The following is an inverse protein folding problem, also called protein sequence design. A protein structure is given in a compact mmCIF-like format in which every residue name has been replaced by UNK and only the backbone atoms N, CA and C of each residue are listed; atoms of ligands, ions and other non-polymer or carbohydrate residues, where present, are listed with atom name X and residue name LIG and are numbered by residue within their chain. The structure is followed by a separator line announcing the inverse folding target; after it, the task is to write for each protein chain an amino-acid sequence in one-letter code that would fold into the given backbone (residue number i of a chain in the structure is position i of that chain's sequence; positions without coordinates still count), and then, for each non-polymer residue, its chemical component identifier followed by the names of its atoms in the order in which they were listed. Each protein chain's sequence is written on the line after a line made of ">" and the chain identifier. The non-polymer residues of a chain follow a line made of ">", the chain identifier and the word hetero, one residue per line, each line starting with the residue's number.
data_IF_952279585485
#
_entry.id   IF_952279585485
#
_cell.length_a   1.000
_cell.length_b   1.000
_cell.length_c   1.000
_cell.angle_alpha   90.00
_cell.angle_beta   90.00
_cell.angle_gamma   90.00
#
_symmetry.space_group_name_H-M   'P 1'
#
loop_
_entity.id
_entity.type
_entity.pdbx_description
1 polymer ?
#
# COMPACT_ATOMS: atom_id res chain seq x y z
N UNK A 1 2.15 4.80 12.30
CA UNK A 1 0.81 5.69 11.34
C UNK A 1 1.15 5.33 10.12
N UNK A 2 0.27 4.36 9.18
CA UNK A 2 0.11 4.55 7.92
C UNK A 2 0.66 5.26 6.90
N UNK A 3 1.30 5.14 6.24
CA UNK A 3 2.15 6.34 4.63
C UNK A 3 1.84 5.61 3.79
N UNK A 4 1.06 6.20 2.61
CA UNK A 4 0.87 5.03 1.12
C UNK A 4 1.54 6.04 0.17
N UNK A 5 2.72 6.07 -0.41
CA UNK A 5 3.02 6.53 -1.48
C UNK A 5 2.23 6.08 -2.75
N UNK A 6 1.19 7.12 -3.18
CA UNK A 6 0.69 6.69 -4.14
C UNK A 6 0.96 7.87 -5.43
N UNK A 7 0.12 7.45 -6.62
CA UNK A 7 0.26 7.95 -8.08
C UNK A 7 -1.06 7.30 -8.41
N UNK A 8 -1.99 8.82 -9.30
CA UNK A 8 -3.25 7.92 -9.77
C UNK A 8 -3.08 7.07 -11.12
N UNK A 9 -3.62 6.64 -11.55
CA UNK A 9 -4.17 5.29 -12.48
C UNK A 9 -2.81 3.86 -12.11
N UNK A 10 -2.02 4.19 -11.02
CA UNK A 10 -1.39 2.40 -10.63
C UNK A 10 -1.50 1.35 -9.74
N UNK A 11 -0.83 0.83 -9.74
CA UNK A 11 -1.02 -0.24 -9.13
C UNK A 11 -1.06 0.22 -7.76
N UNK A 12 -0.68 0.82 -6.77
CA UNK A 12 -1.28 1.83 -5.48
C UNK A 12 -2.63 2.14 -5.12
N UNK A 13 -3.46 1.95 -6.34
CA UNK A 13 -5.24 2.40 -5.88
C UNK A 13 -5.43 1.07 -5.12
N UNK A 14 -4.96 -0.18 -5.15
CA UNK A 14 -5.53 -1.23 -5.07
C UNK A 14 -5.12 -1.01 -3.50
N UNK A 15 -4.25 -0.23 -3.13
CA UNK A 15 -3.92 -0.18 -1.59
C UNK A 15 -4.72 0.49 -1.02
N UNK A 16 -4.80 1.90 -2.10
CA UNK A 16 -6.14 3.41 -1.23
C UNK A 16 -7.69 2.61 -1.16
N UNK A 17 -7.45 1.85 -1.88
CA UNK A 17 -9.49 1.06 -1.62
C UNK A 17 -9.10 -0.16 -0.02
N UNK A 18 -8.02 -0.80 -0.19
CA UNK A 18 -7.89 -1.57 1.11
C UNK A 18 -7.70 -0.88 2.35
N UNK A 19 -7.56 0.25 2.08
CA UNK A 19 -6.95 1.38 3.74
C UNK A 19 -8.36 1.66 3.62
N UNK A 20 -8.99 1.98 2.45
CA UNK A 20 -10.83 2.76 2.72
C UNK A 20 -11.67 1.71 3.12
N UNK A 21 -11.52 0.29 2.80
CA UNK A 21 -12.74 -0.67 2.91
C UNK A 21 -12.48 -1.08 4.32
N UNK A 22 -11.20 -1.19 4.69
CA UNK A 22 -10.79 -1.40 6.38
C UNK A 22 -11.18 0.08 7.50
N UNK A 23 -11.45 0.79 6.44
CA UNK A 23 -11.40 2.24 7.54
C UNK A 23 -10.49 2.51 8.53
N UNK A 24 -9.08 2.26 7.66
CA UNK A 24 -7.87 2.38 8.66
C UNK A 24 -7.23 3.95 8.26
N UNK A 25 -7.18 4.49 9.08
CA UNK A 25 -6.36 5.83 9.42
C UNK A 25 -4.52 5.48 8.60
N UNK A 26 -4.44 6.58 7.35
CA UNK A 26 -3.56 7.01 6.92
C UNK A 26 -3.19 8.08 6.74
N UNK A 27 -1.80 8.57 6.00
CA UNK A 27 -1.75 9.76 5.91
C UNK A 27 -1.66 8.99 3.71
N UNK A 28 -1.77 10.07 2.77
CA UNK A 28 -1.49 9.88 1.62
C UNK A 28 -0.62 10.81 0.75
N UNK A 29 0.92 10.41 0.85
CA UNK A 29 1.49 10.71 -0.20
C UNK A 29 1.43 10.96 -1.15
N UNK A 30 0.28 11.44 -1.90
CA UNK A 30 -0.33 11.76 -2.93
C UNK A 30 1.35 12.67 -4.71
N UNK A 31 1.28 11.91 -5.51
CA UNK A 31 2.15 12.25 -6.33
C UNK A 31 2.23 12.09 -7.33
N UNK A 32 2.28 13.02 -8.64
CA UNK A 32 1.48 12.51 -10.42
C UNK A 32 2.79 10.87 -10.64
N UNK A 33 1.82 10.92 -11.61
CA UNK A 33 2.27 9.57 -12.68
C UNK A 33 3.22 10.12 -13.55
N UNK A 34 4.16 10.54 -12.96
CA UNK A 34 5.00 11.53 -13.88
C UNK A 34 6.69 10.92 -13.41
N UNK A 35 8.08 10.99 -14.01
CA UNK A 35 8.86 10.56 -13.93
C UNK A 35 9.96 11.80 -12.91
N UNK A 36 9.00 13.03 -13.27
CA UNK A 36 9.49 14.00 -12.11
C UNK A 36 9.44 13.57 -10.73
N UNK A 37 8.39 13.03 -10.67
CA UNK A 37 7.96 12.37 -8.96
C UNK A 37 8.97 11.28 -8.70
N UNK A 38 8.14 10.14 -10.01
CA UNK A 38 8.61 8.37 -9.29
C UNK A 38 10.18 8.64 -9.58
N UNK A 39 10.49 9.23 -10.28
CA UNK A 39 12.34 9.10 -10.05
C UNK A 39 13.00 10.69 -9.76
N UNK A 40 12.41 11.20 -8.97
CA UNK A 40 13.08 11.85 -7.53
C UNK A 40 13.93 11.48 -6.53
N UNK A 41 14.66 11.71 -6.17
CA UNK A 41 15.60 11.36 -5.27
C UNK A 41 15.07 11.14 -4.02
N UNK A 42 14.10 11.91 -3.40
CA UNK A 42 12.65 11.68 -2.40
C UNK A 42 11.94 10.30 -2.33
N UNK A 43 12.10 10.02 -3.69
CA UNK A 43 10.72 8.67 -3.78
C UNK A 43 11.58 7.76 -4.06
N UNK A 44 12.86 7.84 -4.66
CA UNK A 44 14.49 6.80 -5.07
C UNK A 44 14.37 6.09 -3.78
N UNK A 45 14.87 7.08 -2.83
CA UNK A 45 14.95 6.71 -1.29
C UNK A 45 14.05 5.90 -0.51
N UNK A 46 12.71 5.65 -0.82
CA UNK A 46 11.84 4.81 -0.57
C UNK A 46 11.56 3.39 -1.67
N UNK A 47 11.58 3.73 -2.69
CA UNK A 47 11.92 2.62 -3.72
C UNK A 47 12.82 2.69 -4.76
N UNK A 48 13.70 1.59 -4.48
CA UNK A 48 15.17 2.10 -5.21
C UNK A 48 14.83 1.93 -6.70
N UNK A 49 13.42 1.21 -7.38
CA UNK A 49 13.60 1.67 -9.06
C UNK A 49 12.17 2.58 -8.92
N UNK A 50 12.00 3.42 -8.05
CA UNK A 50 10.91 4.65 -8.27
C UNK A 50 9.45 4.34 -8.77
N UNK A 51 9.03 3.81 -7.84
CA UNK A 51 7.88 2.91 -8.42
C UNK A 51 7.04 2.79 -7.12
N UNK A 52 5.48 2.61 -7.27
CA UNK A 52 4.14 2.84 -6.53
C UNK A 52 3.51 1.38 -6.45
N UNK A 53 3.04 0.77 -5.68
CA UNK A 53 3.10 1.67 -3.97
C UNK A 53 3.89 1.70 -3.17
N UNK A 54 4.17 2.29 -2.17
CA UNK A 54 5.30 1.82 -1.03
C UNK A 54 4.42 2.39 0.22
N UNK A 55 4.42 1.57 1.04
CA UNK A 55 3.69 1.87 2.10
C UNK A 55 4.49 1.52 3.43
N UNK A 56 4.27 2.84 4.49
CA UNK A 56 5.52 3.22 5.34
C UNK A 56 4.16 2.82 6.58
N UNK A 57 5.02 2.42 7.70
CA UNK A 57 4.19 1.67 8.75
C UNK A 57 5.42 1.58 10.12
N UNK A 58 5.14 3.30 10.29
CA UNK A 58 6.49 3.50 11.69
C UNK A 58 7.68 3.11 11.00
N UNK A 59 8.51 2.61 11.59
CA UNK A 59 10.03 2.50 11.03
C UNK A 59 9.68 1.20 9.82
N UNK A 60 8.78 0.50 9.98
CA UNK A 60 8.59 -0.20 8.62
C UNK A 60 8.08 0.19 7.48
N UNK A 61 8.66 -0.04 6.15
CA UNK A 61 8.22 0.21 4.66
C UNK A 61 8.63 -1.19 3.44
N UNK A 62 7.36 -0.85 2.81
CA UNK A 62 7.32 -2.22 2.23
C UNK A 62 6.64 -1.65 0.95
N UNK A 63 7.39 -2.15 0.09
CA UNK A 63 6.93 -2.53 -1.50
C UNK A 63 6.79 -3.56 -2.17
N UNK A 64 6.03 -3.79 -3.32
CA UNK A 64 4.90 -4.67 -3.81
C UNK A 64 3.65 -4.43 -3.48
N UNK A 65 2.93 -4.52 -4.30
CA UNK A 65 1.37 -4.38 -4.02
C UNK A 65 0.72 -5.19 -3.25
N UNK A 66 0.95 -6.81 -4.02
CA UNK A 66 0.46 -8.08 -3.06
C UNK A 66 1.09 -8.16 -1.98
N UNK A 67 2.27 -7.71 -1.36
CA UNK A 67 2.69 -8.14 -0.07
C UNK A 67 2.20 -7.00 0.81
N UNK A 68 2.12 -5.88 0.39
CA UNK A 68 1.59 -5.14 1.13
C UNK A 68 -0.01 -5.51 1.63
N UNK A 69 -0.60 -5.64 0.23
CA UNK A 69 -1.85 -6.40 0.89
C UNK A 69 -2.06 -7.63 1.96
N UNK A 70 -1.23 -8.41 2.21
CA UNK A 70 -0.99 -9.45 2.74
C UNK A 70 -0.75 -8.78 4.39
N UNK A 71 0.45 -7.68 4.31
CA UNK A 71 0.96 -7.13 5.50
C UNK A 71 -0.08 -6.18 6.22
N UNK A 72 -1.28 -5.68 5.67
CA UNK A 72 -2.32 -4.65 6.04
C UNK A 72 -3.37 -5.71 6.57
N UNK A 73 -3.77 -7.04 5.84
CA UNK A 73 -4.66 -7.97 6.31
C UNK A 73 -4.01 -8.92 7.61
N UNK A 74 -2.92 -9.03 8.02
CA UNK A 74 -2.42 -9.77 9.16
C UNK A 74 -2.18 -8.95 10.28
N UNK A 75 -1.68 -7.44 10.50
CA UNK A 75 -1.31 -6.25 11.06
C UNK A 75 -1.62 -5.78 11.67
N UNK A 76 -3.18 -5.01 10.72
CA UNK A 76 -3.94 -4.02 10.93
C UNK A 76 -5.49 -4.11 11.02
N UNK A 77 -5.46 -5.70 11.70
CA UNK A 77 -6.93 -6.46 11.28
C UNK A 77 -8.33 -5.83 12.02
N UNK A 78 -9.07 -5.59 11.65
CA UNK A 78 -10.73 -4.87 12.29
C UNK A 78 -11.48 -6.16 11.30
N UNK A 79 -12.12 -7.16 11.00
CA UNK A 79 -12.92 -7.65 10.42
C UNK A 79 -12.11 -8.08 9.25
N UNK A 80 -11.45 -7.79 8.68
CA UNK A 80 -10.76 -8.53 7.31
C UNK A 80 -11.42 -8.76 6.03
N UNK A 81 -10.70 -9.01 4.66
CA UNK A 81 -11.43 -9.07 3.79
C UNK A 81 -10.92 -10.69 2.59
N UNK A 82 -10.18 -10.98 3.77
CA UNK A 82 -9.86 -12.73 3.41
C UNK A 82 -10.48 -13.71 4.07
N UNK A 83 -10.84 -14.55 2.97
CA UNK A 83 -11.33 -15.42 3.74
C UNK A 83 -10.44 -16.46 4.83
N UNK A 84 -10.52 -16.80 5.89
CA UNK A 84 -10.19 -18.06 6.62
C UNK A 84 -9.41 -19.22 5.06
N UNK A 85 -8.11 -19.90 5.97
CA UNK A 85 -8.11 -20.54 4.74
C UNK A 85 -8.39 -21.94 4.77
N UNK A 86 -8.99 -22.29 6.36
CA UNK A 86 -10.03 -23.80 5.66
C UNK A 86 -11.55 -22.80 5.38
N UNK A 87 -11.94 -22.12 5.59
CA UNK A 87 -13.42 -21.53 4.96
C UNK A 87 -13.56 -22.48 3.64
N UNK A 88 -14.67 -22.77 3.05
CA UNK A 88 -15.45 -23.47 1.88
C UNK A 88 -15.23 -21.80 0.91
N UNK A 89 -14.99 -20.90 1.40
CA UNK A 89 -15.11 -19.46 0.48
C UNK A 89 -14.01 -19.02 0.16
N UNK A 90 -13.10 -19.72 0.55
CA UNK A 90 -11.43 -19.75 -0.08
C UNK A 90 -11.16 -20.29 -1.64
N UNK A 91 -10.43 -19.23 -2.51
CA UNK A 91 -10.52 -19.59 -3.66
C UNK A 91 -9.78 -20.64 -4.25
#
# INVERSE_FOLDING_TARGET
>A
MLTLHFAPNSRAGRILWLLEELALPYELNRMDFHPKDLKSDAHRARHPLGRVPVLDDGDISIFESGAIVEYILERHKNGGLKPDVASPLFP
#
